data_IF_014755499188
#
_entry.id   IF_014755499188
#
_cell.length_a   1.000
_cell.length_b   1.000
_cell.length_c   1.000
_cell.angle_alpha   90.00
_cell.angle_beta   90.00
_cell.angle_gamma   90.00
#
_symmetry.space_group_name_H-M   'P 1'
#
loop_
_entity.id
_entity.type
_entity.pdbx_description
1 polymer ?
#
# COMPACT_ATOMS: atom_id res chain seq x y z
N UNK A 1 45.49 -43.30 27.97
CA UNK A 1 46.12 -42.16 26.88
C UNK A 1 45.29 -41.05 26.51
N UNK A 2 44.88 -40.09 26.36
CA UNK A 2 43.91 -39.23 25.98
C UNK A 2 44.30 -38.23 24.65
N UNK A 3 43.76 -38.42 23.63
CA UNK A 3 44.47 -37.66 23.08
C UNK A 3 43.34 -36.45 22.69
N UNK A 4 44.27 -35.28 22.67
CA UNK A 4 43.63 -33.80 23.30
C UNK A 4 43.61 -33.25 21.51
N UNK A 5 42.67 -33.47 20.49
CA UNK A 5 42.49 -32.80 19.71
C UNK A 5 42.26 -31.48 19.68
N UNK A 6 43.37 -31.09 19.22
CA UNK A 6 43.54 -29.46 19.04
C UNK A 6 42.98 -28.87 18.18
N UNK A 7 41.95 -28.06 17.99
CA UNK A 7 40.58 -27.58 17.19
C UNK A 7 41.49 -26.23 16.83
N UNK A 8 42.26 -26.46 15.48
CA UNK A 8 43.05 -25.22 15.03
C UNK A 8 41.81 -24.25 14.63
N UNK A 9 42.05 -23.07 15.67
CA UNK A 9 40.91 -21.89 14.92
C UNK A 9 41.72 -21.17 13.46
N UNK A 10 41.43 -21.75 12.30
CA UNK A 10 41.06 -20.70 10.88
C UNK A 10 41.73 -19.23 11.65
N UNK A 11 41.82 -18.34 11.04
CA UNK A 11 42.00 -17.27 11.55
C UNK A 11 41.20 -16.82 10.90
N UNK A 12 40.32 -15.69 11.45
CA UNK A 12 38.99 -14.92 10.83
C UNK A 12 40.16 -14.19 9.98
N UNK A 13 39.41 -13.87 8.61
CA UNK A 13 39.89 -13.17 7.71
C UNK A 13 39.32 -11.82 8.19
N UNK A 14 40.44 -10.38 7.91
CA UNK A 14 39.77 -8.98 8.57
C UNK A 14 39.41 -8.13 7.46
N UNK A 15 38.84 -9.00 6.60
CA UNK A 15 38.08 -8.53 5.31
C UNK A 15 36.49 -8.89 5.85
N UNK A 16 36.16 -9.79 6.29
CA UNK A 16 35.02 -9.58 7.27
C UNK A 16 34.70 -8.84 8.10
N UNK A 17 35.53 -8.89 8.93
CA UNK A 17 35.35 -8.02 10.36
C UNK A 17 35.30 -6.65 10.11
N UNK A 18 35.99 -6.18 8.61
CA UNK A 18 35.45 -3.89 8.33
C UNK A 18 34.40 -4.32 7.78
N UNK A 19 34.01 -5.04 6.85
CA UNK A 19 32.25 -5.26 6.37
C UNK A 19 31.36 -5.45 7.32
N UNK A 20 31.45 -5.78 8.24
CA UNK A 20 30.67 -6.36 9.39
C UNK A 20 30.24 -4.73 10.44
N UNK A 21 31.30 -4.08 10.71
CA UNK A 21 31.64 -3.34 11.55
C UNK A 21 31.31 -2.05 10.40
N UNK A 22 31.24 -1.59 9.62
CA UNK A 22 30.91 -0.72 8.43
C UNK A 22 29.52 -0.73 8.60
N UNK A 23 28.83 -2.13 8.38
CA UNK A 23 27.32 -2.20 8.60
C UNK A 23 26.79 -2.18 9.70
N UNK A 24 27.49 -2.32 10.91
CA UNK A 24 27.04 -2.18 12.14
C UNK A 24 27.18 -0.15 12.34
N UNK A 25 28.35 0.21 12.35
CA UNK A 25 27.88 1.53 11.99
C UNK A 25 27.42 2.53 11.24
N UNK A 26 26.27 2.55 10.22
CA UNK A 26 25.64 2.94 9.05
C UNK A 26 24.25 2.37 10.04
N UNK A 27 23.93 1.29 10.81
CA UNK A 27 22.66 0.80 10.88
C UNK A 27 22.14 1.33 12.38
N UNK A 28 22.62 1.75 12.89
CA UNK A 28 22.39 2.65 14.16
C UNK A 28 22.38 4.01 15.10
N UNK A 29 22.68 4.75 14.15
CA UNK A 29 22.38 6.11 14.26
C UNK A 29 20.86 6.22 14.21
N UNK A 30 20.08 6.39 15.24
CA UNK A 30 18.59 6.68 15.30
C UNK A 30 18.88 7.98 14.57
N UNK A 31 18.37 8.09 13.86
CA UNK A 31 18.06 9.43 12.73
C UNK A 31 16.80 10.26 13.18
N UNK A 32 17.13 11.69 13.50
CA UNK A 32 16.48 12.58 14.03
C UNK A 32 15.14 12.50 13.62
N UNK A 33 14.05 12.55 14.56
CA UNK A 33 12.60 12.70 14.38
C UNK A 33 11.96 14.06 14.71
N UNK A 34 11.21 14.63 13.61
CA UNK A 34 10.92 15.78 14.04
C UNK A 34 9.29 15.90 12.93
N UNK A 35 7.97 16.11 14.51
CA UNK A 35 7.07 16.27 14.24
C UNK A 35 6.11 17.31 12.95
N UNK A 36 6.49 17.03 11.97
CA UNK A 36 6.48 18.27 10.98
C UNK A 36 4.91 17.89 9.92
N UNK A 37 4.78 18.84 9.01
CA UNK A 37 3.80 18.65 8.20
C UNK A 37 3.60 17.50 7.48
N UNK A 38 4.42 16.79 7.10
CA UNK A 38 4.86 15.21 6.45
C UNK A 38 4.23 14.43 7.31
N UNK A 39 4.51 14.76 8.83
CA UNK A 39 4.27 13.73 9.77
C UNK A 39 2.40 14.18 9.80
N UNK A 40 1.82 15.38 9.49
CA UNK A 40 0.60 16.01 10.26
C UNK A 40 0.15 14.56 8.82
N UNK A 41 0.26 14.98 7.54
CA UNK A 41 -0.49 14.77 6.27
C UNK A 41 -0.43 13.13 6.44
N UNK A 42 0.66 12.30 7.15
CA UNK A 42 0.53 10.97 6.92
C UNK A 42 -0.85 10.15 8.54
N UNK A 43 -0.62 11.03 8.98
CA UNK A 43 -1.37 10.72 10.35
C UNK A 43 -2.86 11.42 9.96
N UNK A 44 -3.24 12.62 9.50
CA UNK A 44 -4.36 12.98 9.43
C UNK A 44 -4.96 12.95 7.92
N UNK A 45 -3.94 13.13 7.26
CA UNK A 45 -4.62 12.35 6.13
C UNK A 45 -5.01 11.34 5.19
N UNK A 46 -4.47 10.12 6.43
CA UNK A 46 -5.49 8.28 6.29
C UNK A 46 -6.02 8.16 7.44
N UNK A 47 -5.50 8.54 8.52
CA UNK A 47 -6.25 8.29 9.66
C UNK A 47 -7.87 8.77 10.08
N UNK A 48 -8.14 9.26 9.70
CA UNK A 48 -9.66 9.32 9.28
C UNK A 48 -10.49 8.48 8.61
N UNK A 49 -9.80 7.76 7.73
CA UNK A 49 -10.50 6.57 7.10
C UNK A 49 -10.36 5.17 8.05
N UNK A 50 -9.80 4.98 9.40
CA UNK A 50 -10.13 4.11 9.82
C UNK A 50 -11.21 4.19 10.65
N UNK A 51 -11.93 5.65 10.89
CA UNK A 51 -13.35 5.34 11.48
C UNK A 51 -14.30 5.21 10.61
N UNK A 52 -13.87 5.90 9.15
CA UNK A 52 -15.08 5.55 7.97
C UNK A 52 -14.91 4.33 7.65
N UNK A 53 -14.19 3.35 7.63
CA UNK A 53 -14.09 1.68 7.32
C UNK A 53 -14.73 0.96 8.65
N UNK A 54 -14.90 1.65 10.06
CA UNK A 54 -15.07 0.46 10.99
C UNK A 54 -16.68 1.08 11.77
N UNK A 55 -16.92 2.67 12.22
CA UNK A 55 -17.35 2.90 12.59
C UNK A 55 -18.72 3.41 11.63
N UNK A 56 -18.72 3.82 10.57
CA UNK A 56 -19.41 4.32 9.67
C UNK A 56 -20.91 3.39 9.32
N UNK A 57 -19.90 2.33 8.50
CA UNK A 57 -20.91 1.29 8.47
C UNK A 57 -21.82 0.53 9.43
N UNK A 58 -21.07 0.34 10.40
CA UNK A 58 -21.76 -0.24 12.04
C UNK A 58 -22.88 0.70 12.37
N UNK A 59 -22.84 2.42 12.35
CA UNK A 59 -23.40 3.18 12.37
C UNK A 59 -24.40 3.44 11.85
N UNK A 60 -24.73 2.81 10.57
CA UNK A 60 -25.34 3.10 9.44
C UNK A 60 -26.34 2.22 9.43
N UNK A 61 -25.35 0.73 9.82
CA UNK A 61 -26.56 -0.60 10.15
C UNK A 61 -27.83 -0.46 11.12
N UNK A 62 -26.94 0.34 12.29
CA UNK A 62 -27.48 0.23 12.97
C UNK A 62 -28.76 1.31 13.41
N UNK A 63 -28.98 2.30 12.31
CA UNK A 63 -29.18 3.52 11.84
C UNK A 63 -30.91 2.80 10.95
N UNK A 64 -30.87 1.78 10.97
CA UNK A 64 -31.17 1.08 9.59
C UNK A 64 -31.55 1.39 8.52
N UNK A 65 -30.54 2.20 8.14
CA UNK A 65 -30.36 2.26 6.69
C UNK A 65 -29.34 1.43 5.82
N UNK A 66 -28.98 0.48 6.54
CA UNK A 66 -28.58 -0.54 5.86
C UNK A 66 -29.57 -1.77 6.25
N UNK A 67 -29.62 -2.83 4.61
CA UNK A 67 -30.71 -3.93 4.89
C UNK A 67 -30.03 -5.42 4.66
N UNK A 68 -29.53 -6.22 5.06
CA UNK A 68 -28.72 -7.16 5.17
C UNK A 68 -30.01 -7.63 3.74
N UNK A 69 -28.73 -8.37 2.93
CA UNK A 69 -27.45 -7.88 2.29
C UNK A 69 -26.56 -6.81 1.99
N UNK A 70 -27.37 -5.86 1.77
CA UNK A 70 -26.78 -4.86 1.32
C UNK A 70 -25.65 -4.04 2.69
N UNK A 71 -24.69 -4.78 3.01
CA UNK A 71 -23.73 -4.14 4.43
C UNK A 71 -22.16 -3.99 3.64
N UNK A 72 -22.00 -3.55 2.25
CA UNK A 72 -20.71 -3.49 1.75
C UNK A 72 -20.61 -2.06 1.99
N UNK A 73 -18.91 -2.13 1.69
CA UNK A 73 -18.94 -0.32 2.12
C UNK A 73 -18.99 0.79 1.40
N UNK A 74 -19.90 -0.12 -0.30
CA UNK A 74 -20.10 0.44 -1.81
C UNK A 74 -21.58 1.21 -0.52
N UNK A 75 -22.40 -0.06 -0.03
CA UNK A 75 -23.80 0.51 0.33
C UNK A 75 -23.97 1.41 1.41
N UNK A 76 -22.98 1.41 1.93
CA UNK A 76 -22.74 2.39 2.79
C UNK A 76 -22.72 4.27 2.83
N UNK A 77 -22.24 4.05 1.38
CA UNK A 77 -21.43 5.14 0.82
C UNK A 77 -23.25 5.34 0.00
N UNK A 78 -23.60 4.68 -0.59
CA UNK A 78 -24.76 4.88 -1.06
C UNK A 78 -26.21 5.16 -0.58
N UNK A 79 -26.09 4.97 0.52
CA UNK A 79 -27.50 4.92 1.97
C UNK A 79 -27.76 6.23 2.42
N UNK A 80 -27.20 7.60 2.08
CA UNK A 80 -27.14 8.94 2.62
C UNK A 80 -26.53 9.92 1.66
N UNK A 81 -26.83 11.04 1.21
CA UNK A 81 -26.19 12.59 0.70
C UNK A 81 -24.94 12.10 2.10
N UNK A 82 -25.48 11.98 3.40
CA UNK A 82 -24.00 12.47 4.42
C UNK A 82 -23.24 12.00 4.52
N UNK A 83 -23.74 10.14 4.08
CA UNK A 83 -22.59 9.01 4.26
C UNK A 83 -21.82 9.15 2.91
N UNK A 84 -22.21 9.45 1.54
CA UNK A 84 -21.59 10.23 0.20
C UNK A 84 -20.35 11.12 0.80
N UNK A 85 -20.85 11.93 1.07
CA UNK A 85 -20.11 13.21 1.17
C UNK A 85 -19.13 13.19 2.22
N UNK A 86 -19.19 12.38 3.05
CA UNK A 86 -18.68 11.55 4.26
C UNK A 86 -17.15 10.90 3.58
N UNK A 87 -17.74 9.97 2.98
CA UNK A 87 -16.30 8.96 2.53
C UNK A 87 -16.13 9.92 1.23
N UNK A 88 -16.27 10.66 0.46
CA UNK A 88 -15.48 11.30 -0.48
C UNK A 88 -14.49 11.95 -0.23
N UNK A 89 -14.68 12.49 0.95
CA UNK A 89 -13.86 13.54 1.47
C UNK A 89 -13.14 12.56 2.00
N UNK A 90 -13.24 11.56 2.39
CA UNK A 90 -12.46 11.01 3.66
C UNK A 90 -11.31 10.11 2.50
N UNK A 91 -11.74 9.66 1.74
CA UNK A 91 -11.30 8.94 0.59
C UNK A 91 -10.70 9.96 -0.24
N UNK A 92 -11.24 10.47 -0.78
CA UNK A 92 -10.01 11.89 -1.58
C UNK A 92 -9.13 12.39 -0.79
N UNK A 93 -8.84 12.63 0.90
CA UNK A 93 -8.20 13.17 1.45
C UNK A 93 -7.04 12.11 1.53
N UNK A 94 -7.37 10.66 1.98
CA UNK A 94 -6.37 9.61 2.04
C UNK A 94 -5.84 9.67 0.81
N UNK A 95 -6.31 9.28 -0.37
CA UNK A 95 -5.66 9.21 -1.77
C UNK A 95 -4.89 10.44 -2.36
N UNK A 96 -5.17 11.76 -2.18
CA UNK A 96 -4.51 12.57 -2.18
C UNK A 96 -3.31 12.65 -1.16
N UNK A 97 -3.12 12.67 0.28
CA UNK A 97 -2.18 12.39 1.00
C UNK A 97 -1.16 11.01 0.42
N UNK A 98 -1.70 10.03 0.19
CA UNK A 98 -1.15 8.94 -0.21
C UNK A 98 -0.16 9.55 -1.60
N UNK A 99 -0.65 10.26 -2.36
CA UNK A 99 0.18 10.98 -3.28
C UNK A 99 1.78 11.30 -3.33
N UNK A 100 1.24 12.44 -2.02
CA UNK A 100 2.52 13.03 -1.53
C UNK A 100 3.45 12.31 -0.24
N UNK A 101 3.27 11.06 0.17
CA UNK A 101 3.30 10.56 1.41
C UNK A 101 4.36 9.47 0.02
N UNK A 102 3.42 8.68 -0.85
CA UNK A 102 4.62 7.72 -1.50
C UNK A 102 5.54 7.99 -2.29
N UNK A 103 5.50 9.27 -2.82
CA UNK A 103 6.49 10.28 -3.93
C UNK A 103 7.88 10.93 -2.61
N UNK A 104 6.95 10.96 -1.60
CA UNK A 104 8.38 11.68 -0.75
C UNK A 104 9.34 10.10 -0.32
N UNK A 105 8.18 9.44 0.00
CA UNK A 105 9.05 7.68 0.26
C UNK A 105 9.86 7.09 -0.71
N UNK A 106 9.83 6.82 -2.06
CA UNK A 106 10.13 6.21 -3.19
C UNK A 106 11.21 7.56 -3.32
N UNK A 107 11.39 9.01 -3.25
CA UNK A 107 12.36 9.86 -3.67
C UNK A 107 13.45 9.48 -2.20
N UNK A 108 13.07 9.55 -1.01
CA UNK A 108 13.84 9.64 0.02
C UNK A 108 14.76 7.91 0.06
N UNK A 109 13.96 6.90 -0.41
CA UNK A 109 14.73 5.93 -0.55
C UNK A 109 15.43 5.54 -1.86
N UNK A 110 15.32 6.19 -2.67
CA UNK A 110 16.54 6.03 -4.11
C UNK A 110 17.19 7.02 -3.43
N UNK A 111 17.25 8.75 -2.54
CA UNK A 111 18.65 9.26 -2.35
C UNK A 111 19.44 8.28 -1.24
N UNK A 112 18.65 7.58 -0.57
CA UNK A 112 19.31 6.65 0.30
C UNK A 112 20.21 5.98 -0.18
N UNK A 113 19.66 4.92 -1.15
CA UNK A 113 20.40 4.07 -2.51
C UNK A 113 21.63 4.76 -2.91
N UNK A 114 21.28 5.75 -3.45
CA UNK A 114 22.60 7.04 -4.00
C UNK A 114 23.90 7.35 -2.81
N UNK A 115 23.50 7.56 -1.61
CA UNK A 115 24.40 7.48 -0.88
C UNK A 115 25.12 6.46 -0.32
N UNK A 116 24.64 5.28 -0.70
CA UNK A 116 25.14 3.91 -0.13
C UNK A 116 26.66 4.07 -0.75
N UNK A 117 27.90 3.76 0.31
CA UNK A 117 29.23 3.72 -0.52
C UNK A 117 29.29 2.57 -1.56
N UNK A 118 29.76 3.39 -2.90
CA UNK A 118 29.93 2.33 -4.34
C UNK A 118 30.52 1.06 -4.01
N UNK A 119 31.56 0.50 -3.17
CA UNK A 119 31.74 -0.90 -2.40
C UNK A 119 30.51 -1.60 -2.37
N UNK A 120 28.98 -1.29 -1.76
CA UNK A 120 28.12 -2.06 -2.15
C UNK A 120 27.23 -2.19 -3.08
N UNK A 121 26.90 -3.20 -3.88
CA UNK A 121 26.60 -3.17 -5.56
C UNK A 121 24.85 -3.22 -4.94
N UNK A 122 24.71 -2.24 -5.16
CA UNK A 122 22.99 -2.16 -5.02
C UNK A 122 22.50 -2.67 -6.57
N UNK A 123 21.17 -3.78 -6.22
CA UNK A 123 20.53 -4.67 -7.47
C UNK A 123 19.70 -3.34 -7.93
N UNK A 124 19.84 -3.21 -8.86
CA UNK A 124 18.46 -2.53 -10.14
C UNK A 124 17.22 -2.88 -9.71
N UNK A 125 17.11 -4.23 -9.45
CA UNK A 125 16.13 -4.40 -9.27
C UNK A 125 15.20 -3.90 -8.19
N UNK A 126 15.68 -3.12 -7.13
CA UNK A 126 15.51 -2.38 -6.18
C UNK A 126 15.10 -1.16 -6.40
N UNK A 127 15.93 -0.50 -7.55
CA UNK A 127 15.66 0.90 -7.89
C UNK A 127 14.12 0.59 -8.67
N UNK A 128 13.96 -0.04 -9.91
CA UNK A 128 13.14 -0.56 -10.53
C UNK A 128 11.92 -0.93 -9.81
N UNK A 129 11.77 -2.00 -8.66
CA UNK A 129 10.94 -2.14 -8.09
C UNK A 129 9.95 -0.76 -7.09
N UNK A 130 10.86 0.00 -6.61
CA UNK A 130 10.39 1.45 -5.98
C UNK A 130 9.74 2.38 -7.10
N UNK A 131 10.10 2.46 -8.15
CA UNK A 131 9.31 2.52 -9.30
C UNK A 131 8.32 2.49 -9.73
N UNK A 132 8.16 1.06 -9.96
CA UNK A 132 6.63 0.43 -10.37
C UNK A 132 5.72 0.28 -9.04
N UNK A 133 6.38 0.14 -7.70
CA UNK A 133 5.08 0.54 -6.52
C UNK A 133 4.64 2.26 -6.79
N UNK A 134 5.52 3.20 -6.49
CA UNK A 134 5.05 4.61 -6.98
C UNK A 134 4.32 4.74 -8.05
N UNK A 135 4.36 4.08 -8.86
CA UNK A 135 3.33 4.31 -10.22
C UNK A 135 2.30 3.53 -10.02
N UNK A 136 2.07 2.58 -9.71
CA UNK A 136 1.11 1.56 -9.21
C UNK A 136 0.36 2.47 -7.92
N UNK A 137 0.83 3.32 -6.67
CA UNK A 137 0.24 4.18 -6.25
C UNK A 137 -0.52 4.99 -6.94
N UNK A 138 0.23 5.75 -7.97
CA UNK A 138 -0.29 6.89 -8.61
C UNK A 138 -0.88 6.76 -9.83
N UNK A 139 -0.81 5.56 -10.50
CA UNK A 139 -1.87 5.38 -11.30
C UNK A 139 -2.78 3.93 -11.50
N UNK A 140 -2.20 3.00 -10.46
CA UNK A 140 -3.50 2.17 -10.15
C UNK A 140 -4.12 1.98 -8.73
N UNK A 141 -3.60 3.00 -8.06
CA UNK A 141 -4.59 3.08 -6.85
C UNK A 141 -5.33 4.27 -6.41
N UNK A 142 -4.45 5.54 -6.61
CA UNK A 142 -5.68 6.30 -6.42
C UNK A 142 -6.33 7.20 -7.19
N UNK A 143 -6.37 7.22 -8.52
CA UNK A 143 -7.06 7.37 -9.39
C UNK A 143 -8.15 6.98 -9.39
N UNK A 144 -7.98 5.18 -9.53
CA UNK A 144 -9.29 4.13 -9.18
C UNK A 144 -9.75 4.16 -7.75
N UNK A 145 -9.67 4.73 -6.55
CA UNK A 145 -10.60 4.98 -5.89
C UNK A 145 -10.81 5.99 -5.98
N UNK A 146 -10.63 7.45 -6.56
CA UNK A 146 -11.00 8.11 -6.89
C UNK A 146 -12.36 8.29 -7.75
N UNK A 147 -12.03 7.33 -9.20
CA UNK A 147 -13.38 7.28 -9.92
C UNK A 147 -14.33 6.13 -8.99
N UNK A 148 -14.21 5.16 -8.05
CA UNK A 148 -14.91 4.52 -7.10
C UNK A 148 -15.87 5.32 -6.44
N UNK A 149 -15.58 6.51 -5.98
CA UNK A 149 -16.20 7.37 -5.00
C UNK A 149 -16.99 8.37 -5.97
N UNK A 150 -16.26 8.38 -7.09
CA UNK A 150 -17.14 9.29 -8.12
C UNK A 150 -18.68 8.56 -9.04
N UNK A 151 -18.18 7.49 -9.51
CA UNK A 151 -19.38 6.82 -10.17
C UNK A 151 -19.73 5.93 -8.92
N UNK A 152 -20.67 6.15 -8.40
CA UNK A 152 -21.75 5.15 -7.35
C UNK A 152 -23.14 4.63 -8.54
N UNK A 153 -23.05 3.84 -8.34
CA UNK A 153 -24.57 3.24 -8.60
C UNK A 153 -24.95 2.60 -7.36
N UNK A 154 -26.33 2.81 -7.29
CA UNK A 154 -27.48 1.88 -5.98
C UNK A 154 -28.27 0.59 -7.16
N UNK A 155 -27.23 -0.74 -6.45
CA UNK A 155 -28.25 -2.14 -6.89
C UNK A 155 -29.35 -2.32 -6.84
N UNK A 156 -30.42 -2.21 -8.27
CA UNK A 156 -31.59 -2.52 -7.57
C UNK A 156 -31.46 -4.13 -8.06
N UNK A 157 -32.61 -4.50 -7.04
CA UNK A 157 -33.44 -5.99 -6.98
C UNK A 157 -34.47 -5.99 -7.57
N UNK A 158 -34.32 -6.87 -8.49
CA UNK A 158 -35.75 -7.30 -9.03
C UNK A 158 -36.88 -7.72 -8.49
N UNK A 159 -38.32 -7.56 -8.99
CA UNK A 159 -39.08 -8.09 -8.17
C UNK A 159 -38.55 -9.83 -7.22
N UNK A 160 -38.01 -10.84 -8.19
CA UNK A 160 -37.54 -11.82 -7.91
C UNK A 160 -36.48 -11.74 -6.99
N UNK A 161 -36.17 -10.71 -6.27
CA UNK A 161 -34.72 -10.42 -5.48
C UNK A 161 -33.51 -10.95 -6.03
N UNK A 162 -33.49 -10.75 -7.87
CA UNK A 162 -32.27 -10.94 -8.53
C UNK A 162 -31.54 -9.71 -8.79
N UNK A 163 -30.69 -9.49 -8.71
CA UNK A 163 -30.00 -8.33 -9.42
C UNK A 163 -30.06 -7.96 -10.83
N UNK A 164 -30.84 -6.82 -10.79
CA UNK A 164 -31.00 -6.66 -12.30
C UNK A 164 -30.43 -5.58 -12.47
N UNK A 165 -29.69 -6.15 -14.24
CA UNK A 165 -28.44 -5.44 -14.81
C UNK A 165 -28.81 -3.85 -15.04
N UNK A 166 -28.50 -2.89 -14.60
CA UNK A 166 -28.54 -1.59 -14.54
C UNK A 166 -28.66 -1.49 -16.23
N UNK A 167 -29.39 -0.32 -16.53
CA UNK A 167 -30.05 0.29 -17.56
C UNK A 167 -29.63 1.30 -17.89
N UNK A 168 -28.94 1.67 -19.16
CA UNK A 168 -29.10 2.99 -19.39
C UNK A 168 -27.46 3.92 -19.38
N UNK A 169 -27.98 4.89 -18.46
CA UNK A 169 -26.65 5.85 -18.00
C UNK A 169 -26.03 4.99 -16.34
N UNK A 170 -26.77 4.21 -15.69
CA UNK A 170 -26.68 3.52 -14.96
C UNK A 170 -25.69 1.88 -14.81
N UNK A 171 -25.79 1.85 -16.15
CA UNK A 171 -24.95 0.55 -16.85
C UNK A 171 -23.27 0.87 -16.69
N UNK A 172 -23.26 2.62 -17.04
CA UNK A 172 -21.90 2.79 -17.62
C UNK A 172 -21.25 3.23 -16.26
N UNK A 173 -21.98 3.54 -14.85
CA UNK A 173 -21.76 3.99 -13.92
C UNK A 173 -21.51 2.59 -13.22
N UNK A 174 -21.87 1.65 -13.15
CA UNK A 174 -21.85 0.41 -12.67
C UNK A 174 -20.36 -0.23 -13.27
N UNK A 175 -20.40 -0.36 -14.58
CA UNK A 175 -19.21 -0.70 -15.32
C UNK A 175 -17.81 0.06 -14.94
N UNK A 176 -17.85 1.30 -14.46
CA UNK A 176 -16.81 2.19 -14.33
C UNK A 176 -16.60 1.54 -12.84
N UNK A 177 -17.30 1.81 -11.76
CA UNK A 177 -17.77 1.34 -10.17
C UNK A 177 -16.53 0.20 -10.25
N UNK A 178 -16.87 -1.01 -11.09
CA UNK A 178 -16.38 -2.32 -10.92
C UNK A 178 -15.31 -2.78 -12.01
N UNK A 179 -14.71 -1.58 -12.41
CA UNK A 179 -13.63 -1.75 -13.44
C UNK A 179 -12.27 -0.82 -12.27
N UNK A 180 -12.79 0.62 -11.96
CA UNK A 180 -12.24 1.17 -10.48
C UNK A 180 -11.86 0.29 -9.63
N UNK A 181 -12.74 -0.50 -9.03
CA UNK A 181 -12.58 -1.03 -7.89
C UNK A 181 -11.87 -2.05 -8.22
N UNK A 182 -11.74 -2.81 -9.12
CA UNK A 182 -10.82 -3.73 -9.39
C UNK A 182 -9.38 -4.04 -10.13
N UNK A 183 -9.34 -2.26 -10.28
CA UNK A 183 -8.05 -2.17 -10.81
C UNK A 183 -7.56 -1.35 -9.01
N UNK A 184 -8.28 -1.17 -8.53
CA UNK A 184 -7.99 -0.42 -7.19
C UNK A 184 -6.74 -1.61 -6.37
N UNK A 185 -8.28 -2.83 -6.30
CA UNK A 185 -7.46 -3.55 -5.58
C UNK A 185 -6.34 -4.56 -6.15
N UNK A 186 -6.39 -4.69 -7.57
CA UNK A 186 -5.01 -5.36 -8.34
C UNK A 186 -3.98 -4.69 -7.70
N UNK A 187 -4.22 -3.31 -7.93
CA UNK A 187 -2.95 -2.03 -7.51
C UNK A 187 -2.10 -2.34 -6.39
N UNK A 188 -3.36 -2.17 -5.37
CA UNK A 188 -3.07 -2.76 -3.75
C UNK A 188 -2.28 -4.31 -3.79
N UNK A 189 -2.76 -4.79 -4.09
CA UNK A 189 -2.15 -6.35 -4.16
C UNK A 189 -0.61 -6.54 -4.80
N UNK A 190 -0.42 -5.48 -5.80
CA UNK A 190 0.67 -5.26 -6.95
C UNK A 190 1.57 -4.38 -5.68
N UNK A 191 1.24 -3.32 -5.21
CA UNK A 191 1.97 -2.47 -4.07
C UNK A 191 2.24 -3.43 -2.93
N UNK A 192 1.41 -4.09 -2.31
CA UNK A 192 1.99 -5.14 -1.33
C UNK A 192 2.52 -6.10 -1.76
N UNK A 193 2.85 -6.49 -2.46
CA UNK A 193 3.70 -7.59 -3.49
C UNK A 193 5.06 -7.29 -3.10
N UNK A 194 4.94 -6.24 -4.39
CA UNK A 194 6.11 -5.14 -4.33
C UNK A 194 7.17 -4.79 -3.16
N UNK A 195 6.26 -4.31 -2.39
CA UNK A 195 6.91 -3.99 -0.84
C UNK A 195 7.16 -5.10 -0.36
N UNK A 196 6.15 -6.00 0.20
CA UNK A 196 7.10 -7.33 1.19
C UNK A 196 7.85 -8.40 0.45
N UNK A 197 7.97 -8.55 -1.02
CA UNK A 197 8.93 -9.07 -1.33
C UNK A 197 9.96 -8.78 -1.72
N UNK A 198 10.20 -7.29 -2.24
CA UNK A 198 11.12 -6.42 -3.30
C UNK A 198 11.84 -5.15 -2.46
N UNK A 199 11.05 -4.48 -1.68
CA UNK A 199 11.60 -3.60 -1.21
C UNK A 199 11.75 -3.49 0.38
N UNK A 200 11.07 -3.86 1.15
CA UNK A 200 11.11 -4.41 2.65
C UNK A 200 12.16 -4.91 2.73
N UNK A 201 12.61 -6.40 2.35
CA UNK A 201 13.79 -7.00 2.64
C UNK A 201 14.89 -6.41 2.10
N UNK A 202 14.92 -5.69 1.32
CA UNK A 202 16.36 -5.18 1.17
C UNK A 202 16.56 -3.66 1.36
N UNK A 203 15.53 -2.71 2.04
CA UNK A 203 15.52 -1.84 2.60
C UNK A 203 16.55 -2.07 4.76
N UNK A 204 15.99 -3.25 4.57
CA UNK A 204 16.39 -3.80 6.26
C UNK A 204 17.69 -4.16 5.78
N UNK A 205 18.48 -4.88 4.92
CA UNK A 205 19.49 -5.47 4.90
C UNK A 205 20.66 -4.42 4.81
N UNK A 206 20.06 -3.33 4.03
CA UNK A 206 20.89 -2.48 3.19
C UNK A 206 21.04 -0.93 4.67
N UNK A 207 19.76 -1.12 5.71
CA UNK A 207 19.64 -0.08 6.85
C UNK A 207 19.47 1.23 6.01
N UNK A 208 19.07 0.94 4.69
CA UNK A 208 18.37 2.51 4.27
C UNK A 208 17.11 2.65 4.90
N UNK A 209 16.46 1.26 5.72
CA UNK A 209 14.82 1.56 6.43
C UNK A 209 14.91 1.58 8.07
N UNK A 210 14.10 2.41 8.59
CA UNK A 210 14.17 2.41 10.08
C UNK A 210 13.65 1.00 10.14
N UNK A 211 14.15 0.18 11.11
CA UNK A 211 13.63 -1.07 11.12
C UNK A 211 12.18 -1.44 11.26
N UNK A 212 11.56 -0.56 12.34
CA UNK A 212 9.67 -0.25 12.96
C UNK A 212 8.90 -0.19 11.55
N UNK A 213 9.21 0.95 10.96
CA UNK A 213 8.62 1.25 9.67
C UNK A 213 8.61 0.42 8.81
N UNK A 214 9.78 -0.26 8.28
CA UNK A 214 9.68 -1.12 7.69
C UNK A 214 9.00 -2.70 7.96
N UNK A 215 8.85 -3.21 8.76
CA UNK A 215 8.25 -4.35 9.65
C UNK A 215 6.83 -3.91 9.10
N UNK A 216 6.72 -2.71 9.94
CA UNK A 216 5.01 -2.32 10.06
C UNK A 216 4.36 -2.51 8.80
N UNK A 217 5.08 -1.62 7.51
CA UNK A 217 4.97 -1.84 6.14
C UNK A 217 4.63 -3.23 5.38
N UNK A 218 6.00 -4.15 6.05
CA UNK A 218 6.14 -5.17 5.39
C UNK A 218 4.52 -6.19 5.82
N UNK A 219 4.13 -6.36 6.87
CA UNK A 219 2.82 -6.80 8.23
C UNK A 219 1.73 -6.09 7.56
N UNK A 220 1.95 -5.06 6.92
CA UNK A 220 0.25 -4.02 6.42
C UNK A 220 0.95 -5.13 5.01
N UNK A 221 1.73 -5.04 4.26
CA UNK A 221 1.64 -5.49 3.05
C UNK A 221 1.18 -6.67 2.86
N UNK A 222 1.55 -7.65 3.42
CA UNK A 222 1.27 -9.23 3.41
C UNK A 222 0.13 -9.52 3.99
N UNK A 223 -0.55 -8.40 4.78
CA UNK A 223 -2.52 -8.63 4.99
C UNK A 223 -3.24 -7.64 3.94
N UNK A 224 -2.76 -6.91 3.44
CA UNK A 224 -3.18 -7.03 2.32
C UNK A 224 -3.05 -7.73 1.03
N UNK A 225 -1.64 -8.57 0.96
CA UNK A 225 -1.93 -9.64 0.20
C UNK A 225 -3.02 -10.97 0.24
N UNK A 226 -2.71 -11.19 1.49
CA UNK A 226 -3.53 -12.16 2.63
C UNK A 226 -4.79 -12.10 1.71
N UNK A 227 -5.73 -10.64 2.21
CA UNK A 227 -6.60 -10.25 2.02
C UNK A 227 -7.37 -10.18 0.39
N UNK A 228 -6.71 -9.40 -0.51
CA UNK A 228 -6.75 -9.72 -2.17
C UNK A 228 -6.85 -11.32 -2.87
N UNK A 229 -5.98 -12.35 -2.26
CA UNK A 229 -6.21 -13.10 -2.38
C UNK A 229 -7.32 -14.01 -2.12
N UNK A 230 -8.02 -14.09 -1.19
CA UNK A 230 -9.12 -14.42 -0.58
C UNK A 230 -10.70 -13.58 -1.11
N UNK A 231 -10.12 -12.17 -1.39
CA UNK A 231 -10.98 -11.59 -1.88
C UNK A 231 -12.25 -11.63 -3.32
N UNK A 232 -10.97 -12.16 -4.15
CA UNK A 232 -11.70 -12.80 -5.39
C UNK A 232 -12.29 -13.65 -5.41
N UNK A 233 -12.05 -14.89 -4.55
CA UNK A 233 -13.19 -16.31 -4.54
C UNK A 233 -14.12 -15.60 -3.67
N UNK A 234 -13.92 -15.40 -2.69
CA UNK A 234 -15.43 -14.59 -1.91
C UNK A 234 -16.32 -13.57 -2.21
N UNK A 235 -15.78 -13.09 -3.51
CA UNK A 235 -16.90 -12.08 -4.30
C UNK A 235 -17.09 -12.63 -5.61
N UNK A 236 -16.32 -14.00 -6.01
CA UNK A 236 -17.22 -15.08 -7.01
C UNK A 236 -18.16 -15.95 -6.27
N UNK A 237 -17.72 -16.30 -4.84
CA UNK A 237 -18.90 -16.58 -4.17
C UNK A 237 -20.39 -16.01 -3.66
N UNK A 238 -19.71 -14.61 -3.52
CA UNK A 238 -20.72 -13.46 -3.42
C UNK A 238 -21.80 -13.90 -4.57
N UNK A 239 -21.22 -13.99 -5.55
CA UNK A 239 -22.18 -13.61 -7.05
C UNK A 239 -22.80 -14.44 -7.70
N UNK A 240 -21.96 -15.45 -7.17
CA UNK A 240 -22.52 -16.99 -7.62
C UNK A 240 -23.23 -17.79 -6.92
N UNK A 241 -23.15 -18.08 -5.96
CA UNK A 241 -23.81 -19.05 -4.77
C UNK A 241 -24.10 -18.56 -3.88
N UNK A 242 -24.15 -17.48 -2.75
CA UNK A 242 -24.95 -17.22 -2.01
C UNK A 242 -24.45 -15.57 -1.77
N UNK A 243 -25.43 -14.65 -1.90
CA UNK A 243 -25.31 -13.19 -1.76
C UNK A 243 -25.98 -13.08 -0.14
N UNK A 244 -26.45 -13.50 0.19
CA UNK A 244 -26.28 -13.62 2.25
C UNK A 244 -25.26 -14.14 2.67
N UNK A 245 -25.07 -15.32 2.50
CA UNK A 245 -23.90 -15.86 3.10
C UNK A 245 -22.75 -15.16 3.15
N UNK A 246 -22.41 -14.72 1.91
CA UNK A 246 -20.87 -14.14 1.64
C UNK A 246 -21.02 -12.57 1.93
N UNK A 247 -22.01 -11.98 2.19
CA UNK A 247 -22.08 -10.72 2.34
C UNK A 247 -21.09 -9.81 3.64
N UNK A 248 -21.03 -10.53 4.57
CA UNK A 248 -20.21 -10.40 5.67
C UNK A 248 -18.73 -10.93 5.52
N UNK A 249 -18.45 -11.96 4.89
CA UNK A 249 -16.91 -12.39 4.34
C UNK A 249 -16.56 -11.16 3.60
N UNK A 250 -17.37 -10.89 2.64
CA UNK A 250 -16.93 -9.71 1.57
C UNK A 250 -16.72 -8.20 2.13
N UNK A 251 -17.37 -8.00 3.21
CA UNK A 251 -17.25 -6.73 3.96
C UNK A 251 -16.21 -7.01 4.84
N UNK A 252 -15.54 -7.98 5.33
CA UNK A 252 -14.96 -7.95 6.12
C UNK A 252 -13.06 -7.81 5.40
N UNK A 253 -13.02 -8.46 4.46
CA UNK A 253 -12.36 -9.01 3.07
C UNK A 253 -12.18 -6.70 2.74
N UNK A 254 -12.75 -6.41 2.40
CA UNK A 254 -12.86 -4.78 2.07
C UNK A 254 -12.56 -3.94 3.38
N UNK A 255 -12.70 -4.03 4.49
CA UNK A 255 -12.75 -3.28 5.49
C UNK A 255 -11.19 -3.61 5.84
N UNK A 256 -10.80 -4.80 5.99
CA UNK A 256 -9.41 -5.44 6.57
C UNK A 256 -8.35 -4.88 5.32
N UNK A 257 -8.85 -5.11 4.37
CA UNK A 257 -7.61 -4.76 3.11
C UNK A 257 -7.71 -3.13 3.48
N UNK A 258 -8.34 -2.44 3.40
CA UNK A 258 -8.24 -0.64 3.50
C UNK A 258 -7.65 -0.86 4.83
N UNK A 259 -8.02 -1.29 5.79
CA UNK A 259 -7.19 -0.96 7.17
C UNK A 259 -5.63 -0.92 7.29
N UNK A 260 -5.74 -2.45 6.99
CA UNK A 260 -4.04 -2.58 6.40
C UNK A 260 -3.45 -1.61 5.31
N UNK A 261 -4.24 -1.19 4.28
CA UNK A 261 -3.56 0.16 3.53
C UNK A 261 -3.57 1.40 4.31
N UNK A 262 -4.20 1.60 5.60
CA UNK A 262 -4.32 3.03 5.86
C UNK A 262 -3.65 3.15 7.22
N UNK A 263 -3.22 1.81 7.24
CA UNK A 263 -2.43 1.10 8.55
C UNK A 263 -0.53 1.48 7.95
N UNK A 264 -0.50 0.79 6.91
CA UNK A 264 0.44 1.24 6.12
C UNK A 264 0.40 2.61 6.06
N UNK A 265 0.06 3.81 5.75
CA UNK A 265 0.06 4.92 5.29
C UNK A 265 0.48 5.43 6.87
N UNK A 266 -0.36 5.26 8.10
CA UNK A 266 -0.03 6.00 9.62
C UNK A 266 0.99 5.46 9.97
N UNK A 267 1.22 4.50 10.54
CA UNK A 267 1.93 3.57 11.00
C UNK A 267 3.26 3.41 10.41
N UNK A 268 3.13 3.13 9.35
CA UNK A 268 4.13 2.72 8.69
C UNK A 268 5.18 3.81 7.55
N UNK A 269 4.58 4.81 7.38
CA UNK A 269 5.48 6.15 7.03
C UNK A 269 5.46 6.96 8.13
N UNK A 270 4.64 7.16 9.21
CA UNK A 270 5.23 8.54 9.97
C UNK A 270 6.28 8.54 10.43
N UNK A 271 6.85 7.70 10.93
CA UNK A 271 8.20 7.59 10.82
C UNK A 271 9.59 8.01 9.97
N UNK A 272 9.20 7.66 8.82
CA UNK A 272 10.30 8.28 7.84
C UNK A 272 9.74 9.22 7.67
N UNK A 273 8.59 10.02 7.51
CA UNK A 273 8.10 11.29 7.88
C UNK A 273 8.67 12.81 7.86
N UNK A 274 8.71 11.83 9.13
CA UNK A 274 9.39 12.35 10.54
C UNK A 274 10.62 12.68 10.50
N UNK A 275 11.56 12.25 10.23
CA UNK A 275 13.03 11.70 9.94
C UNK A 275 12.92 12.79 8.70
N UNK A 276 12.13 12.85 7.66
CA UNK A 276 12.32 13.95 6.57
C UNK A 276 12.20 15.26 6.76
N UNK A 277 10.95 15.18 7.79
CA UNK A 277 10.71 17.01 8.69
C UNK A 277 12.01 17.36 9.22
N UNK A 278 12.63 16.25 9.60
CA UNK A 278 13.91 17.11 10.32
C UNK A 278 14.98 17.14 9.84
N UNK A 279 15.00 16.41 8.60
CA UNK A 279 15.90 16.53 7.58
C UNK A 279 16.35 17.56 6.37
N UNK A 280 14.68 17.46 5.97
CA UNK A 280 14.64 18.51 4.74
C UNK A 280 13.00 19.08 4.80
N UNK A 281 13.08 19.84 5.96
CA UNK A 281 12.28 20.60 6.37
C UNK A 281 11.47 21.39 5.21
N UNK A 282 11.56 21.70 4.55
CA UNK A 282 11.23 21.90 3.19
C UNK A 282 10.74 21.37 1.81
N UNK A 283 9.38 21.39 1.65
CA UNK A 283 8.21 20.85 0.86
C UNK A 283 8.83 21.84 -0.28
N UNK A 284 9.23 21.26 -1.60
CA UNK A 284 9.57 21.61 -2.09
C UNK A 284 8.76 21.32 -3.49
N UNK A 285 7.65 22.32 -3.72
CA UNK A 285 6.38 22.25 -4.94
C UNK A 285 6.81 21.52 -6.00
N UNK A 286 8.41 22.73 -6.49
CA UNK A 286 8.63 22.35 -7.66
C UNK A 286 9.77 20.76 -7.63
N UNK A 287 9.21 19.81 -6.73
CA UNK A 287 9.86 18.62 -6.87
C UNK A 287 8.99 17.68 -6.83
N UNK A 288 7.54 17.93 -6.45
CA UNK A 288 6.14 17.51 -6.92
C UNK A 288 5.69 17.61 -8.02
N UNK A 289 6.25 18.69 -8.76
CA UNK A 289 6.06 18.71 -10.49
C UNK A 289 6.21 17.55 -11.26
N UNK A 290 4.66 17.42 -11.83
CA UNK A 290 4.27 16.31 -12.87
C UNK A 290 5.52 15.86 -13.74
N UNK A 291 6.15 16.98 -14.13
CA UNK A 291 7.37 16.77 -15.36
C UNK A 291 8.37 16.03 -14.78
N UNK A 292 8.62 16.02 -13.18
CA UNK A 292 9.66 14.85 -13.12
C UNK A 292 9.54 13.91 -12.74
N UNK A 293 8.03 13.65 -12.28
CA UNK A 293 7.13 12.52 -12.73
C UNK A 293 6.98 11.82 -13.91
N UNK A 294 6.60 12.86 -14.96
CA UNK A 294 6.68 11.93 -15.96
C UNK A 294 8.35 11.45 -16.69
N UNK A 295 9.09 11.86 -16.27
CA UNK A 295 10.81 11.46 -16.28
C UNK A 295 10.48 10.07 -15.64
N UNK A 296 10.20 10.30 -14.66
CA UNK A 296 10.05 8.88 -13.79
C UNK A 296 9.28 8.06 -13.76
N UNK A 297 8.10 8.08 -14.48
CA UNK A 297 6.86 7.17 -14.99
C UNK A 297 6.96 6.62 -16.43
N UNK A 298 7.69 7.82 -17.25
CA UNK A 298 7.69 6.82 -19.09
C UNK A 298 8.46 6.32 -18.74
N UNK A 299 10.36 6.40 -18.12
CA UNK A 299 10.91 6.49 -19.25
C UNK A 299 11.37 4.82 -18.32
N UNK A 300 11.39 4.42 -17.28
CA UNK A 300 10.97 2.79 -17.08
C UNK A 300 9.71 1.88 -17.62
N UNK A 301 8.72 2.63 -18.18
CA UNK A 301 7.54 1.48 -19.03
C UNK A 301 8.05 1.76 -20.48
N UNK A 302 8.98 2.70 -20.76
CA UNK A 302 9.72 2.61 -22.32
C UNK A 302 10.67 1.23 -22.40
N UNK A 303 10.96 1.38 -20.82
CA UNK A 303 12.68 0.76 -20.62
C UNK A 303 11.86 -0.45 -19.96
N UNK A 304 10.86 -1.02 -20.15
CA UNK A 304 10.19 -1.96 -19.27
C UNK A 304 10.61 -3.46 -19.90
N UNK A 305 12.26 -3.55 -19.84
CA UNK A 305 12.30 -5.34 -19.12
C UNK A 305 11.28 -6.30 -18.52
N UNK A 306 10.75 -7.20 -18.97
CA UNK A 306 10.07 -8.22 -17.93
C UNK A 306 10.76 -8.50 -16.77
N UNK A 307 11.01 -8.60 -15.88
CA UNK A 307 11.85 -9.09 -14.57
C UNK A 307 12.07 -10.51 -15.23
N UNK A 308 13.16 -10.63 -15.16
CA UNK A 308 13.80 -11.85 -15.32
C UNK A 308 13.51 -12.78 -13.83
N UNK A 309 12.19 -13.37 -14.18
CA UNK A 309 12.60 -14.29 -12.94
C UNK A 309 13.71 -15.51 -12.86
N UNK A 310 14.67 -14.88 -12.07
CA UNK A 310 15.55 -15.92 -12.40
C UNK A 310 14.94 -17.22 -11.53
N UNK A 311 14.87 -18.21 -12.30
CA UNK A 311 14.43 -19.90 -12.21
C UNK A 311 14.71 -20.19 -11.01
N UNK A 312 13.98 -20.28 -9.69
CA UNK A 312 14.06 -20.46 -8.51
C UNK A 312 14.33 -21.56 -8.51
N UNK A 313 15.81 -22.04 -7.98
CA UNK A 313 16.08 -23.42 -7.60
C UNK A 313 15.18 -23.87 -6.29
N UNK A 314 14.75 -24.53 -5.82
CA UNK A 314 14.23 -25.16 -4.98
C UNK A 314 15.57 -26.06 -4.13
N UNK A 315 16.25 -25.55 -3.16
CA UNK A 315 16.93 -25.82 -1.99
C UNK A 315 15.80 -27.39 -1.13
#
# INVERSE_FOLDING_TARGET
MAVTRGRSRTPRSPAKESKTRVKEAVLQKERPQKFGFRAILAIFGSGPMFILLTYTPWRAWMDGLLVFPDILISDTIACSPWHRSVYTTGISMAALSSCVIYSEFARALKQRIWDLPKSVNVDRTLEMAIDQFLFTVLCGVVPNLLILISFMFIEETDEAGNVALPDGEDLIQWILHVLAATLAFAGLGICAFLYAWHIGPKALELGIESKRDTYTRMVCACGIAITVMFGAPIRLLHIYWDREAMAFPLLMVEVISLCFGVGANVFGSAGMMMELDASHPKLKFRNLALNNWWVTLIKPLVTFRPLELKKFKPT
#
